data_IF_237635088420
#
_entry.id   IF_237635088420
#
_cell.length_a   1.000
_cell.length_b   1.000
_cell.length_c   1.000
_cell.angle_alpha   90.00
_cell.angle_beta   90.00
_cell.angle_gamma   90.00
#
_symmetry.space_group_name_H-M   'P 1'
#
loop_
_entity.id
_entity.type
_entity.pdbx_description
1 polymer ?
#
# COMPACT_ATOMS: atom_id res chain seq x y z
N UNK A 1 5.05 -20.43 -14.27
CA UNK A 1 4.14 -19.75 -13.84
C UNK A 1 2.44 -20.43 -13.65
N UNK A 2 1.52 -20.79 -13.04
CA UNK A 2 0.33 -21.48 -13.36
C UNK A 2 -0.69 -20.10 -12.21
N UNK A 3 -2.08 -20.68 -12.90
CA UNK A 3 -2.98 -19.50 -12.50
C UNK A 3 -2.95 -19.41 -10.79
N UNK A 4 -2.87 -20.59 -10.23
CA UNK A 4 -2.64 -20.11 -8.72
C UNK A 4 -1.59 -19.50 -8.06
N UNK A 5 -0.38 -19.01 -8.75
CA UNK A 5 0.50 -18.74 -8.35
C UNK A 5 0.46 -16.83 -9.10
N UNK A 6 -0.31 -17.03 -10.25
CA UNK A 6 -0.38 -15.57 -10.89
C UNK A 6 -1.16 -14.73 -9.96
N UNK A 7 -2.15 -15.40 -9.26
CA UNK A 7 -3.55 -14.75 -8.12
C UNK A 7 -2.48 -14.78 -7.15
N UNK A 8 -1.93 -15.41 -6.45
CA UNK A 8 -1.21 -14.83 -5.45
C UNK A 8 -0.36 -13.56 -5.42
N UNK A 9 0.32 -13.68 -6.18
CA UNK A 9 1.13 -12.35 -6.93
C UNK A 9 0.68 -11.39 -6.68
N UNK A 10 -0.47 -11.56 -7.73
CA UNK A 10 -1.46 -10.17 -7.75
C UNK A 10 -1.73 -9.63 -6.61
N UNK A 11 -2.66 -10.77 -5.72
CA UNK A 11 -3.32 -10.63 -4.37
C UNK A 11 -2.07 -9.64 -3.86
N UNK A 12 -0.87 -9.87 -3.93
CA UNK A 12 0.42 -9.63 -2.50
C UNK A 12 0.56 -8.44 -3.34
N UNK A 13 0.95 -8.13 -4.53
CA UNK A 13 0.94 -6.72 -4.88
C UNK A 13 -0.37 -5.80 -4.60
N UNK A 14 -1.65 -6.04 -4.79
CA UNK A 14 -2.57 -5.57 -4.31
C UNK A 14 -2.49 -4.88 -2.63
N UNK A 15 -2.20 -5.89 -2.02
CA UNK A 15 -1.84 -5.62 -0.53
C UNK A 15 -0.75 -4.53 -0.63
N UNK A 16 0.01 -4.87 -1.39
CA UNK A 16 1.10 -3.70 -1.07
C UNK A 16 1.11 -2.69 -1.31
N UNK A 17 0.75 -2.34 -2.41
CA UNK A 17 0.12 -1.24 -2.99
C UNK A 17 -0.68 0.03 -1.76
N UNK A 18 -1.64 -0.92 -1.63
CA UNK A 18 -3.26 -0.53 -0.80
C UNK A 18 -2.04 0.04 0.55
N UNK A 19 -1.30 -1.02 1.40
CA UNK A 19 0.07 -0.52 2.39
C UNK A 19 0.25 1.15 2.36
N UNK A 20 1.07 0.79 1.26
CA UNK A 20 1.95 1.72 0.50
C UNK A 20 0.91 3.23 0.83
N UNK A 21 -0.19 3.10 0.10
CA UNK A 21 -0.77 4.23 -0.25
C UNK A 21 -1.18 4.67 1.71
N UNK A 22 -2.06 3.97 2.28
CA UNK A 22 -2.23 3.97 3.49
C UNK A 22 -1.14 4.96 4.57
N UNK A 23 0.03 4.01 4.36
CA UNK A 23 1.30 4.57 4.79
C UNK A 23 1.35 6.43 4.38
N UNK A 24 1.64 6.81 3.32
CA UNK A 24 1.73 7.75 2.72
C UNK A 24 0.33 8.73 3.02
N UNK A 25 -0.27 8.22 3.33
CA UNK A 25 -1.84 9.17 3.43
C UNK A 25 -1.70 9.89 5.11
N UNK A 26 -1.08 8.78 6.23
CA UNK A 26 -0.92 8.46 7.64
C UNK A 26 0.16 10.01 7.28
N UNK A 27 1.11 9.45 6.53
CA UNK A 27 2.34 10.56 6.40
C UNK A 27 2.03 11.60 6.10
N UNK A 28 1.38 12.17 5.55
CA UNK A 28 1.21 13.41 5.04
C UNK A 28 0.21 14.32 6.11
N UNK A 29 -0.49 13.67 6.47
CA UNK A 29 -1.64 14.08 7.98
C UNK A 29 -0.67 14.61 8.67
N UNK A 30 0.17 13.44 9.04
CA UNK A 30 1.28 13.57 10.28
C UNK A 30 1.99 15.00 10.14
N UNK A 31 2.38 15.22 8.68
CA UNK A 31 3.30 16.39 8.51
C UNK A 31 2.29 17.32 8.23
N UNK A 32 1.38 17.69 8.04
CA UNK A 32 0.25 18.78 7.74
C UNK A 32 0.20 19.06 9.49
N UNK A 33 -0.13 18.35 10.25
CA UNK A 33 -0.50 18.68 11.92
C UNK A 33 0.88 18.95 12.45
N UNK A 34 2.29 18.76 11.77
CA UNK A 34 3.20 18.98 12.74
C UNK A 34 4.06 20.52 12.31
N UNK A 35 3.48 20.38 10.83
CA UNK A 35 3.57 21.84 9.73
C UNK A 35 3.02 23.28 10.49
N UNK A 36 2.38 22.91 11.04
CA UNK A 36 1.32 24.06 11.24
C UNK A 36 1.00 24.22 12.92
#
# INVERSE_FOLDING_TARGET
MNSITISLWSLALLVAVALVFDFMNGFHDAANSIST
#
